data_IF_537352693702
#
_entry.id   IF_537352693702
#
_cell.length_a   1.000
_cell.length_b   1.000
_cell.length_c   1.000
_cell.angle_alpha   90.00
_cell.angle_beta   90.00
_cell.angle_gamma   90.00
#
_symmetry.space_group_name_H-M   'P 1'
#
loop_
_entity.id
_entity.type
_entity.pdbx_description
1 polymer ?
#
# COMPACT_ATOMS: atom_id res chain seq x y z
N UNK A 1 -38.42 -62.27 22.36
CA UNK A 1 -37.15 -61.33 23.26
C UNK A 1 -35.58 -61.57 22.54
N UNK A 2 -35.63 -60.64 21.68
CA UNK A 2 -34.45 -60.54 20.47
C UNK A 2 -33.98 -59.43 20.66
N UNK A 3 -34.86 -58.25 20.31
CA UNK A 3 -34.66 -57.15 19.81
C UNK A 3 -33.77 -56.03 20.83
N UNK A 4 -34.02 -56.31 22.36
CA UNK A 4 -33.51 -55.85 23.20
C UNK A 4 -31.81 -55.89 23.19
N UNK A 5 -31.10 -57.57 22.73
CA UNK A 5 -30.07 -57.59 23.12
C UNK A 5 -28.85 -57.06 21.83
N UNK A 6 -29.54 -56.17 20.88
CA UNK A 6 -29.24 -56.07 19.42
C UNK A 6 -28.46 -54.34 20.08
N UNK A 7 -29.88 -53.72 20.17
CA UNK A 7 -30.13 -52.01 20.94
C UNK A 7 -28.90 -51.83 21.47
N UNK A 8 -28.80 -52.47 22.80
CA UNK A 8 -27.23 -51.66 24.17
C UNK A 8 -26.14 -51.55 22.94
N UNK A 9 -25.57 -52.52 22.44
CA UNK A 9 -24.10 -52.04 21.57
C UNK A 9 -24.31 -50.71 20.67
N UNK A 10 -25.66 -50.76 20.12
CA UNK A 10 -25.98 -49.62 18.90
C UNK A 10 -25.96 -48.13 19.81
N UNK A 11 -26.38 -48.35 20.96
CA UNK A 11 -26.98 -46.87 21.87
C UNK A 11 -25.42 -46.76 22.60
N UNK A 12 -24.47 -47.41 22.75
CA UNK A 12 -23.04 -47.22 22.70
C UNK A 12 -22.42 -46.74 22.28
N UNK A 13 -22.09 -47.18 21.21
CA UNK A 13 -21.26 -46.60 19.51
C UNK A 13 -22.56 -45.32 19.35
N UNK A 14 -23.82 -45.08 19.06
CA UNK A 14 -24.22 -43.50 18.94
C UNK A 14 -23.92 -42.55 19.84
N UNK A 15 -23.83 -42.91 21.04
CA UNK A 15 -23.29 -41.97 22.35
C UNK A 15 -21.66 -41.83 21.97
N UNK A 16 -20.86 -42.71 21.69
CA UNK A 16 -19.67 -42.29 20.94
C UNK A 16 -19.20 -41.57 19.85
N UNK A 17 -19.91 -41.76 18.64
CA UNK A 17 -20.75 -41.17 17.54
C UNK A 17 -20.75 -39.29 17.80
N UNK A 18 -21.81 -39.28 19.05
CA UNK A 18 -22.24 -37.98 19.73
C UNK A 18 -20.47 -37.67 20.27
N UNK A 19 -20.40 -38.30 21.41
CA UNK A 19 -19.62 -37.47 21.71
C UNK A 19 -17.96 -37.30 20.83
N UNK A 20 -17.76 -37.93 20.27
CA UNK A 20 -16.86 -37.75 19.01
C UNK A 20 -17.12 -36.43 18.12
N UNK A 21 -18.55 -36.34 17.23
CA UNK A 21 -19.14 -35.12 17.42
C UNK A 21 -19.00 -33.65 17.38
N UNK A 22 -19.40 -33.91 19.04
CA UNK A 22 -19.17 -32.67 19.27
C UNK A 22 -17.98 -32.10 19.71
N UNK A 23 -17.43 -32.85 20.22
CA UNK A 23 -15.65 -32.57 20.43
C UNK A 23 -15.03 -32.19 18.92
N UNK A 24 -15.14 -32.71 18.01
CA UNK A 24 -14.83 -32.21 16.84
C UNK A 24 -15.32 -30.48 16.44
N UNK A 25 -16.24 -30.61 16.72
CA UNK A 25 -17.17 -29.15 16.50
C UNK A 25 -16.56 -28.19 17.23
N UNK A 26 -16.21 -28.71 18.64
CA UNK A 26 -15.47 -27.74 19.37
C UNK A 26 -14.28 -27.91 19.58
N UNK A 27 -13.00 -28.30 18.76
CA UNK A 27 -11.55 -28.36 18.06
C UNK A 27 -11.61 -27.49 17.15
N UNK A 28 -12.63 -27.25 16.01
CA UNK A 28 -12.52 -26.56 14.76
C UNK A 28 -13.26 -24.70 14.73
N UNK A 29 -14.03 -24.59 16.58
CA UNK A 29 -14.20 -24.02 16.84
C UNK A 29 -12.38 -23.26 17.21
N UNK A 30 -12.32 -24.03 18.12
CA UNK A 30 -10.97 -23.43 18.79
C UNK A 30 -9.62 -22.87 17.85
N UNK A 31 -9.58 -24.04 16.56
CA UNK A 31 -8.71 -23.49 15.70
C UNK A 31 -9.27 -22.62 14.92
N UNK A 32 -10.78 -22.42 14.06
CA UNK A 32 -11.03 -21.11 14.06
C UNK A 32 -10.48 -19.97 14.56
N UNK A 33 -10.83 -19.92 15.96
CA UNK A 33 -10.36 -18.86 16.98
C UNK A 33 -8.62 -18.53 17.07
N UNK A 34 -7.90 -19.62 17.19
CA UNK A 34 -6.70 -19.15 16.49
C UNK A 34 -6.27 -19.13 15.18
N UNK A 35 -6.13 -19.51 14.60
CA UNK A 35 -6.41 -18.63 12.77
C UNK A 35 -6.81 -17.57 13.29
N UNK A 36 -7.90 -16.99 13.43
CA UNK A 36 -7.90 -15.89 13.72
C UNK A 36 -7.44 -14.87 14.89
N UNK A 37 -6.93 -15.33 15.43
CA UNK A 37 -6.08 -14.59 16.42
C UNK A 37 -4.68 -14.52 15.96
N UNK A 38 -4.23 -15.62 15.27
CA UNK A 38 -2.94 -15.91 14.60
C UNK A 38 -3.03 -15.48 13.16
N UNK A 39 -3.48 -14.53 12.32
CA UNK A 39 -3.96 -13.72 11.60
C UNK A 39 -3.66 -12.57 12.11
N UNK A 40 -4.73 -12.00 12.81
CA UNK A 40 -4.63 -10.85 13.56
C UNK A 40 -2.82 -10.69 13.64
N UNK A 41 -2.75 -11.09 14.50
CA UNK A 41 -1.28 -10.94 15.40
C UNK A 41 -0.32 -11.07 13.78
N UNK A 42 -0.34 -11.66 13.01
CA UNK A 42 0.50 -11.62 12.06
C UNK A 42 0.70 -10.75 10.78
N UNK A 43 -0.75 -10.01 10.63
CA UNK A 43 -1.42 -8.34 10.26
C UNK A 43 -0.54 -7.28 10.77
N UNK A 44 -0.85 -7.41 12.30
CA UNK A 44 -0.42 -6.31 13.09
C UNK A 44 0.92 -5.88 13.06
N UNK A 45 1.84 -7.36 13.10
CA UNK A 45 3.28 -7.23 12.68
C UNK A 45 3.85 -7.02 11.66
N UNK A 46 2.94 -7.04 10.42
CA UNK A 46 3.26 -6.55 9.47
C UNK A 46 3.10 -5.37 9.07
N UNK A 47 2.22 -5.03 9.66
CA UNK A 47 1.67 -3.39 9.73
C UNK A 47 2.79 -2.67 10.55
N UNK A 48 3.58 -3.01 11.80
CA UNK A 48 4.28 -2.29 12.95
C UNK A 48 5.97 -2.81 11.22
N UNK A 49 6.06 -3.80 10.93
CA UNK A 49 7.34 -3.73 10.01
C UNK A 49 7.39 -2.70 8.82
N UNK A 50 5.93 -2.40 8.20
CA UNK A 50 5.89 -1.57 7.82
C UNK A 50 5.81 -0.13 7.70
N UNK A 51 5.29 0.34 8.97
CA UNK A 51 5.22 1.93 9.29
C UNK A 51 6.57 2.08 10.00
N UNK A 52 7.20 1.47 10.65
CA UNK A 52 9.12 1.18 10.73
C UNK A 52 9.39 1.48 9.17
N UNK A 53 9.72 0.81 8.53
CA UNK A 53 10.46 1.15 6.90
C UNK A 53 9.95 2.62 6.98
N UNK A 54 8.53 2.97 6.56
CA UNK A 54 8.31 4.42 5.99
C UNK A 54 8.79 5.28 6.78
N UNK A 55 8.95 4.88 8.03
CA UNK A 55 9.81 6.21 9.02
C UNK A 55 11.19 6.00 8.79
N UNK A 56 11.81 4.42 8.47
CA UNK A 56 13.42 4.61 8.24
C UNK A 56 13.60 5.20 6.88
N UNK A 57 12.90 5.11 6.24
CA UNK A 57 12.67 6.20 4.58
C UNK A 57 12.46 7.64 4.54
N UNK A 58 11.83 7.93 6.06
CA UNK A 58 11.51 9.03 5.97
C UNK A 58 10.10 9.82 5.14
N UNK A 59 9.69 8.64 4.72
CA UNK A 59 8.23 8.67 4.25
C UNK A 59 6.61 8.98 5.24
N UNK A 60 7.20 9.20 6.31
CA UNK A 60 6.37 9.83 7.12
C UNK A 60 6.42 11.57 7.14
N UNK A 61 7.54 12.16 6.80
CA UNK A 61 7.42 13.41 6.04
C UNK A 61 6.68 13.66 4.81
N UNK A 62 6.54 14.52 4.37
CA UNK A 62 6.37 15.06 3.07
C UNK A 62 7.25 15.24 1.96
N UNK A 63 8.63 16.08 2.60
CA UNK A 63 9.49 16.65 1.87
C UNK A 63 10.52 16.65 3.00
N UNK A 64 11.92 16.76 2.63
CA UNK A 64 13.32 17.07 3.44
C UNK A 64 13.44 18.33 4.29
N UNK A 65 12.41 19.13 4.40
CA UNK A 65 12.53 20.22 4.79
C UNK A 65 13.71 21.53 4.41
N UNK A 66 13.73 21.55 2.97
CA UNK A 66 14.18 22.75 2.48
C UNK A 66 13.91 23.01 1.28
N UNK A 67 13.72 24.68 1.56
CA UNK A 67 12.84 25.49 1.06
C UNK A 67 13.79 26.07 -0.11
N UNK A 68 14.78 25.84 0.07
CA UNK A 68 15.65 26.38 -1.06
C UNK A 68 16.23 25.06 -2.15
N UNK A 69 15.87 24.19 -1.98
CA UNK A 69 15.97 22.95 -3.35
C UNK A 69 15.04 23.38 -3.53
N UNK A 70 14.77 22.08 -5.50
CA UNK A 70 13.79 21.94 -6.04
C UNK A 70 12.43 21.68 -5.46
N UNK A 71 12.65 20.65 -4.86
CA UNK A 71 11.59 20.15 -3.81
C UNK A 71 10.68 20.86 -2.67
N UNK A 72 11.23 21.81 -2.59
CA UNK A 72 10.76 22.93 -1.69
C UNK A 72 10.42 23.98 -2.41
N UNK A 73 11.44 24.56 -3.58
CA UNK A 73 10.95 25.33 -4.94
C UNK A 73 9.58 25.56 -5.40
N UNK A 74 9.29 23.61 -5.87
CA UNK A 74 8.42 23.15 -6.24
C UNK A 74 7.01 23.13 -5.71
N UNK A 75 6.96 23.03 -4.11
CA UNK A 75 5.73 22.87 -3.61
C UNK A 75 5.61 24.58 -2.78
N UNK A 76 6.38 25.36 -3.21
CA UNK A 76 6.03 27.17 -3.25
C UNK A 76 4.81 27.16 -3.93
N UNK A 77 5.56 26.81 -5.11
CA UNK A 77 5.10 27.08 -6.84
C UNK A 77 3.49 26.72 -6.40
N UNK A 78 3.60 25.57 -6.31
CA UNK A 78 2.58 24.24 -6.37
C UNK A 78 1.49 25.32 -5.24
N UNK A 79 1.50 25.52 -4.09
CA UNK A 79 0.77 26.03 -3.06
C UNK A 79 0.19 27.33 -3.50
N UNK A 80 0.98 27.91 -4.36
CA UNK A 80 0.55 29.25 -4.91
C UNK A 80 -0.64 29.29 -6.05
N UNK A 81 -0.25 28.07 -6.66
CA UNK A 81 -1.66 27.44 -7.38
C UNK A 81 -2.73 26.76 -7.12
N UNK A 82 -2.66 25.81 -6.26
CA UNK A 82 -3.67 24.92 -6.26
C UNK A 82 -3.59 24.80 -4.13
N UNK A 83 -4.90 25.82 -3.48
CA UNK A 83 -4.88 24.93 -2.11
C UNK A 83 -5.23 23.26 -1.97
N UNK A 84 -5.79 22.96 -3.07
CA UNK A 84 -6.25 21.64 -2.72
C UNK A 84 -5.44 19.88 -2.18
N UNK A 85 -5.72 19.55 -1.32
CA UNK A 85 -4.96 18.51 -1.35
C UNK A 85 -4.56 17.44 -1.94
N UNK A 86 -5.78 16.82 -2.73
CA UNK A 86 -5.87 16.02 -3.66
C UNK A 86 -5.65 16.37 -4.70
N UNK A 87 -5.16 15.47 -5.82
CA UNK A 87 -4.33 15.89 -7.09
C UNK A 87 -3.82 14.85 -7.98
N UNK A 88 -4.11 14.73 -8.99
CA UNK A 88 -3.73 13.84 -9.61
C UNK A 88 -1.68 13.74 -10.07
N UNK A 89 -1.15 12.86 -10.04
CA UNK A 89 0.58 12.82 -10.82
C UNK A 89 -0.26 11.86 -12.09
N UNK A 90 0.76 12.30 -12.64
CA UNK A 90 0.64 11.08 -14.12
C UNK A 90 2.27 11.01 -14.67
N UNK A 91 2.90 10.09 -14.81
CA UNK A 91 3.72 9.54 -15.61
C UNK A 91 3.40 9.76 -17.15
N UNK A 92 4.21 10.61 -18.24
CA UNK A 92 4.33 10.28 -19.34
C UNK A 92 5.58 9.86 -19.85
N UNK A 93 5.63 9.74 -21.26
CA UNK A 93 6.91 9.63 -22.00
C UNK A 93 8.45 10.81 -21.25
N UNK A 94 9.32 10.32 -20.74
CA UNK A 94 10.21 11.62 -20.07
C UNK A 94 9.88 12.49 -19.31
N UNK A 95 8.20 12.59 -18.65
CA UNK A 95 8.07 13.38 -17.67
C UNK A 95 7.27 13.13 -16.49
N UNK A 96 6.70 13.14 -15.37
CA UNK A 96 5.84 13.69 -14.39
C UNK A 96 5.56 14.98 -14.21
N UNK A 97 4.16 14.72 -14.68
CA UNK A 97 2.87 15.71 -14.84
C UNK A 97 2.35 15.57 -13.67
N UNK A 98 2.06 16.60 -12.81
CA UNK A 98 1.10 17.00 -11.89
C UNK A 98 0.17 18.32 -12.05
N UNK A 99 -0.88 17.94 -11.65
CA UNK A 99 -2.31 18.07 -12.01
C UNK A 99 -3.50 19.05 -10.85
N UNK A 100 -3.96 19.49 -10.45
CA UNK A 100 -4.80 20.02 -9.67
C UNK A 100 -5.69 20.77 -9.79
N UNK A 101 -7.15 20.80 -9.04
CA UNK A 101 -7.57 22.03 -9.47
C UNK A 101 -7.71 23.27 -8.84
N UNK A 102 -8.07 24.23 -9.70
CA UNK A 102 -7.77 25.89 -9.72
C UNK A 102 -8.34 26.21 -8.20
N UNK A 103 -7.50 27.08 -7.23
CA UNK A 103 -8.04 27.60 -5.96
C UNK A 103 -9.91 28.04 -6.10
N UNK A 104 -10.41 27.18 -5.08
CA UNK A 104 -12.13 27.62 -4.80
C UNK A 104 -12.69 26.45 -6.18
N UNK A 105 -12.42 25.42 -6.33
CA UNK A 105 -13.42 24.46 -6.62
C UNK A 105 -14.21 23.37 -5.45
N UNK A 106 -15.72 23.60 -5.49
CA UNK A 106 -16.22 22.95 -4.76
C UNK A 106 -17.13 21.53 -5.27
N UNK A 107 -17.37 21.76 -6.93
CA UNK A 107 -18.34 21.31 -7.72
C UNK A 107 -17.18 21.09 -9.03
N UNK A 108 -17.66 19.84 -9.40
CA UNK A 108 -17.29 19.77 -11.14
C UNK A 108 -15.21 19.17 -11.04
N UNK A 109 -14.95 19.35 -9.56
CA UNK A 109 -13.30 19.38 -9.17
C UNK A 109 -12.57 18.32 -10.28
N UNK A 110 -13.10 17.45 -10.71
CA UNK A 110 -12.27 16.57 -11.82
C UNK A 110 -12.13 17.12 -13.54
N UNK A 111 -13.55 17.30 -13.90
CA UNK A 111 -13.30 18.22 -14.83
C UNK A 111 -12.77 19.60 -15.15
N UNK A 112 -12.21 19.88 -13.64
CA UNK A 112 -11.31 21.48 -13.89
C UNK A 112 -10.39 20.96 -13.62
N UNK A 113 -9.76 20.47 -13.92
CA UNK A 113 -7.80 19.82 -13.38
C UNK A 113 -7.23 20.38 -14.57
N UNK A 114 -6.38 20.98 -14.05
CA UNK A 114 -5.29 21.55 -14.86
C UNK A 114 -3.52 21.51 -14.55
N UNK A 115 -2.87 21.50 -15.29
CA UNK A 115 -1.51 21.14 -15.14
C UNK A 115 -0.95 22.34 -14.68
N UNK A 116 -0.40 21.99 -13.35
CA UNK A 116 0.42 23.12 -12.36
C UNK A 116 1.99 22.95 -12.61
N UNK A 117 2.08 21.57 -13.12
CA UNK A 117 3.81 21.58 -13.21
C UNK A 117 3.80 20.59 -14.07
N UNK A 118 5.22 20.33 -15.38
CA UNK A 118 5.78 19.41 -15.30
C UNK A 118 7.02 19.27 -15.36
N UNK A 119 7.52 18.23 -15.06
CA UNK A 119 8.65 17.87 -14.48
C UNK A 119 9.67 17.00 -15.16
N UNK A 120 10.85 17.25 -15.83
CA UNK A 120 11.23 16.12 -16.97
C UNK A 120 12.23 14.93 -16.21
N UNK A 121 11.84 14.00 -16.78
CA UNK A 121 12.77 12.98 -15.78
C UNK A 121 14.04 13.20 -15.90
N UNK A 122 14.73 13.99 -16.03
CA UNK A 122 16.47 13.98 -15.67
C UNK A 122 16.28 15.15 -14.60
N UNK A 123 15.32 15.55 -14.16
CA UNK A 123 14.86 16.85 -13.20
C UNK A 123 14.35 16.26 -11.61
N UNK A 124 13.59 14.93 -12.29
CA UNK A 124 12.71 14.52 -11.13
C UNK A 124 12.79 13.16 -10.95
N UNK A 125 13.18 11.93 -10.41
CA UNK A 125 12.61 10.75 -10.68
C UNK A 125 11.77 10.04 -9.91
N UNK A 126 10.83 9.17 -9.72
CA UNK A 126 9.73 8.63 -8.76
C UNK A 126 10.59 7.12 -8.93
N UNK A 127 10.12 7.29 -7.65
CA UNK A 127 11.07 6.17 -6.43
C UNK A 127 9.86 5.46 -5.88
N UNK A 128 9.65 3.98 -5.30
CA UNK A 128 9.42 3.34 -4.42
C UNK A 128 10.78 3.06 -3.26
N UNK A 129 10.58 3.77 -2.81
CA UNK A 129 11.91 3.24 -1.41
C UNK A 129 11.44 2.24 -0.85
N UNK A 130 9.96 1.32 -0.40
CA UNK A 130 9.89 0.42 -0.50
C UNK A 130 9.69 -0.82 -1.32
N UNK A 131 10.22 -0.31 -2.67
CA UNK A 131 10.08 -1.06 -3.66
C UNK A 131 9.47 -2.90 -3.82
N UNK A 132 8.38 -2.40 -3.20
CA UNK A 132 7.37 -3.30 -3.08
C UNK A 132 7.53 -4.54 -2.05
N UNK A 133 8.30 -4.24 -1.17
CA UNK A 133 8.38 -5.69 0.49
C UNK A 133 7.86 -5.11 1.06
N UNK A 134 6.54 -3.75 1.14
CA UNK A 134 5.67 -3.64 2.13
C UNK A 134 4.91 -2.90 0.93
N UNK A 135 3.65 -3.47 1.07
CA UNK A 135 2.59 -2.04 0.12
C UNK A 135 1.85 -1.33 0.83
N UNK A 136 2.50 0.03 -0.02
CA UNK A 136 2.67 1.24 0.73
C UNK A 136 1.82 2.33 -0.04
N UNK A 137 0.85 3.19 0.18
CA UNK A 137 0.73 4.94 -0.30
C UNK A 137 1.69 5.45 -0.43
N UNK A 138 3.00 5.34 0.02
CA UNK A 138 4.12 6.18 -0.13
C UNK A 138 4.89 6.02 -1.42
N UNK A 139 4.92 7.26 -2.07
CA UNK A 139 6.45 7.41 -3.56
C UNK A 139 7.06 8.20 -2.90
N UNK A 140 8.74 8.41 -3.32
CA UNK A 140 9.10 9.17 -3.38
C UNK A 140 9.56 10.24 -4.77
N UNK A 141 9.22 11.25 -4.94
CA UNK A 141 9.68 11.99 -6.07
C UNK A 141 11.01 12.87 -5.23
N UNK A 142 12.38 12.54 -6.19
CA UNK A 142 13.59 12.77 -6.19
C UNK A 142 14.16 13.52 -7.15
N UNK A 143 14.29 14.54 -6.78
CA UNK A 143 14.96 15.84 -7.72
C UNK A 143 16.51 15.52 -7.88
N UNK A 144 16.87 16.05 -9.59
CA UNK A 144 18.39 15.86 -9.80
C UNK A 144 19.27 16.80 -8.55
N UNK A 145 18.70 17.66 -7.95
CA UNK A 145 19.82 18.32 -6.99
C UNK A 145 20.14 17.35 -5.68
N UNK A 146 19.48 16.47 -5.45
CA UNK A 146 18.72 15.47 -4.36
C UNK A 146 17.89 15.65 -3.21
N UNK A 147 17.12 16.62 -3.40
CA UNK A 147 15.86 16.98 -2.80
C UNK A 147 15.32 16.41 -2.69
N UNK A 148 13.76 16.33 -2.17
CA UNK A 148 12.78 15.17 -1.93
C UNK A 148 11.48 15.47 -1.35
N UNK A 149 10.68 14.78 -2.48
CA UNK A 149 9.04 14.77 -1.71
C UNK A 149 8.33 13.65 -1.86
N UNK A 150 7.19 13.10 -0.93
CA UNK A 150 6.41 12.21 -0.56
C UNK A 150 5.62 12.41 -0.93
N UNK A 151 4.83 11.77 -1.94
CA UNK A 151 3.52 11.46 -2.59
C UNK A 151 3.11 10.74 -2.00
N UNK A 152 1.51 11.12 -1.70
CA UNK A 152 0.59 9.65 -0.67
C UNK A 152 -0.24 9.65 -1.73
N UNK A 153 -0.72 8.00 -2.55
CA UNK A 153 -1.57 7.93 -3.15
C UNK A 153 -2.81 7.53 -2.74
N UNK A 154 -4.10 7.35 -3.39
CA UNK A 154 -5.16 6.53 -2.55
C UNK A 154 -5.37 5.23 -2.50
N UNK A 155 -4.20 4.52 -3.40
CA UNK A 155 -4.66 3.04 -2.82
C UNK A 155 -2.87 2.64 -2.48
N UNK A 156 -2.74 1.68 -1.56
CA UNK A 156 -1.76 1.08 -1.56
C UNK A 156 -0.54 0.55 -2.55
N UNK A 157 -1.10 0.28 -3.44
CA UNK A 157 -0.70 -0.31 -4.97
C UNK A 157 -0.90 0.15 -6.14
N UNK A 158 -0.71 1.80 -6.20
CA UNK A 158 -1.53 2.27 -7.49
C UNK A 158 -0.79 1.90 -8.80
N UNK A 159 -0.93 2.50 -10.10
CA UNK A 159 -0.47 2.71 -11.35
C UNK A 159 1.06 3.44 -11.21
N UNK A 160 1.25 3.70 -10.58
CA UNK A 160 2.66 4.53 -10.37
C UNK A 160 3.80 3.23 -9.50
N UNK A 161 3.60 2.39 -8.40
CA UNK A 161 3.81 1.46 -7.85
C UNK A 161 4.03 0.46 -9.02
N UNK A 162 3.41 0.11 -9.54
CA UNK A 162 3.37 -1.02 -10.51
C UNK A 162 4.41 -0.58 -11.80
N UNK A 163 4.52 0.92 -12.26
CA UNK A 163 5.33 1.34 -13.33
C UNK A 163 6.86 1.03 -12.64
N UNK A 164 6.99 1.82 -11.60
CA UNK A 164 8.61 2.19 -11.14
C UNK A 164 9.29 0.51 -10.56
N UNK A 165 8.31 -0.63 -9.95
CA UNK A 165 8.42 -2.02 -9.90
C UNK A 165 8.99 -2.29 -11.12
N UNK A 166 8.40 -2.08 -12.42
CA UNK A 166 8.30 -2.94 -13.34
C UNK A 166 9.77 -1.92 -13.98
N UNK A 167 10.13 -1.07 -13.92
CA UNK A 167 11.49 -0.05 -14.29
C UNK A 167 12.44 -0.86 -13.80
N UNK A 168 12.40 -1.32 -12.34
CA UNK A 168 13.90 -1.06 -12.04
C UNK A 168 13.64 -2.78 -12.14
N UNK A 169 12.73 -3.74 -12.33
CA UNK A 169 13.74 -4.61 -13.07
C UNK A 169 13.74 -4.81 -14.59
N UNK A 170 13.18 -3.95 -15.39
CA UNK A 170 14.71 -4.13 -16.38
C UNK A 170 15.93 -3.14 -16.43
N UNK A 171 15.67 -2.11 -15.89
CA UNK A 171 16.97 -1.49 -15.46
C UNK A 171 18.13 -2.69 -14.67
N UNK A 172 17.91 -3.57 -14.06
CA UNK A 172 17.96 -4.27 -13.56
C UNK A 172 19.10 -5.67 -14.78
N UNK A 173 18.29 -5.88 -15.43
CA UNK A 173 18.43 -6.76 -16.97
C UNK A 173 19.51 -5.89 -17.24
N UNK A 174 19.12 -4.86 -17.70
CA UNK A 174 20.46 -4.18 -18.40
C UNK A 174 21.91 -4.05 -18.07
N UNK A 175 21.64 -4.05 -16.29
CA UNK A 175 22.81 -4.20 -15.57
C UNK A 175 23.72 -5.03 -15.49
N UNK A 176 22.94 -6.37 -15.63
CA UNK A 176 23.68 -7.38 -15.48
C UNK A 176 24.37 -8.27 -17.15
N UNK A 177 24.15 -7.00 -18.01
CA UNK A 177 25.22 -7.79 -19.22
C UNK A 177 25.91 -6.63 -19.41
N UNK A 178 26.47 -6.04 -18.09
CA UNK A 178 27.30 -4.60 -18.78
C UNK A 178 28.62 -4.73 -17.97
#
# INVERSE_FOLDING_TARGET
MVGVVLAAPFMLIGLLLGLLATGAEALQELLSTKEERDASRSERRAAELRDRAVTEHGLDTTFDGDWNGAAGQFLLRWYGHSSHHQRLVALTEGRTVLAAPPKRVSIRRESLVQVVAEIPSEDAVLEDPLLGEHASDRLRLRFSDGSWLTLITEERRSELHMYVLRRSRTGGADAAMG
#
